data_IF_779139075738
#
_entry.id   IF_779139075738
#
_cell.length_a   1.000
_cell.length_b   1.000
_cell.length_c   1.000
_cell.angle_alpha   90.00
_cell.angle_beta   90.00
_cell.angle_gamma   90.00
#
_symmetry.space_group_name_H-M   'P 1'
#
loop_
_entity.id
_entity.type
_entity.pdbx_description
1 polymer ?
#
# COMPACT_ATOMS: atom_id res chain seq x y z
N UNK A 1 -17.53 -3.18 3.53
CA UNK A 1 -16.60 -1.36 4.31
C UNK A 1 -15.30 -2.32 4.95
N UNK A 2 -14.55 -3.05 4.82
CA UNK A 2 -13.53 -3.72 5.26
C UNK A 2 -12.19 -2.69 5.12
N UNK A 3 -11.65 -1.36 4.23
CA UNK A 3 -10.89 -0.79 4.39
C UNK A 3 -11.01 0.61 4.77
N UNK A 4 -12.51 0.96 5.25
CA UNK A 4 -13.10 2.24 5.59
C UNK A 4 -12.68 3.19 4.71
N UNK A 5 -12.44 2.70 3.53
CA UNK A 5 -12.45 4.10 2.13
C UNK A 5 -13.36 4.23 1.29
N UNK A 6 -14.49 4.24 1.45
CA UNK A 6 -15.65 4.32 0.06
C UNK A 6 -15.70 5.73 -0.07
N UNK A 7 -15.80 6.31 1.79
CA UNK A 7 -16.21 7.68 1.58
C UNK A 7 -15.27 8.72 1.14
N UNK A 8 -14.11 8.29 1.20
CA UNK A 8 -12.74 9.14 1.24
C UNK A 8 -12.85 9.05 -0.29
N UNK A 9 -12.80 7.43 -1.13
CA UNK A 9 -12.68 7.46 -2.36
C UNK A 9 -13.69 8.17 -3.30
N UNK A 10 -15.07 8.15 -3.00
CA UNK A 10 -15.84 9.25 -3.30
C UNK A 10 -15.73 10.41 -2.95
N UNK A 11 -15.13 11.75 -1.87
CA UNK A 11 -14.75 12.58 -2.06
C UNK A 11 -13.44 12.71 -3.19
N UNK A 12 -12.40 11.83 -2.88
CA UNK A 12 -11.84 12.45 -4.23
C UNK A 12 -12.34 11.86 -5.37
N UNK A 13 -13.08 11.14 -6.09
CA UNK A 13 -13.69 11.20 -7.00
C UNK A 13 -14.14 12.61 -7.28
N UNK A 14 -15.04 12.90 -6.41
CA UNK A 14 -15.53 14.72 -6.63
C UNK A 14 -14.82 15.68 -6.60
N UNK A 15 -13.45 15.22 -6.37
CA UNK A 15 -12.09 16.42 -7.17
C UNK A 15 -11.70 16.25 -8.25
N UNK A 16 -11.62 15.31 -8.39
CA UNK A 16 -11.08 14.19 -9.86
C UNK A 16 -12.18 15.03 -11.17
N UNK A 17 -13.43 14.55 -10.31
CA UNK A 17 -14.58 14.81 -11.73
C UNK A 17 -14.61 16.24 -11.57
N UNK A 18 -14.35 17.40 -10.54
CA UNK A 18 -14.60 18.49 -10.68
C UNK A 18 -13.32 19.51 -11.81
N UNK A 19 -11.86 18.78 -11.83
CA UNK A 19 -10.88 18.83 -12.65
C UNK A 19 -11.09 18.43 -14.02
N UNK A 20 -11.78 17.60 -14.56
CA UNK A 20 -12.19 17.52 -15.51
C UNK A 20 -13.51 18.10 -16.69
N UNK A 21 -14.28 18.81 -15.47
CA UNK A 21 -15.25 19.65 -16.06
C UNK A 21 -14.56 21.02 -15.46
N UNK A 22 -13.50 21.77 -15.25
CA UNK A 22 -13.13 22.94 -15.45
C UNK A 22 -12.90 23.29 -16.55
N UNK A 23 -12.65 23.13 -17.48
CA UNK A 23 -12.66 22.96 -19.06
C UNK A 23 -14.19 22.95 -19.96
N UNK A 24 -14.94 24.05 -19.55
CA UNK A 24 -16.29 24.23 -20.26
C UNK A 24 -16.23 24.22 -21.59
N UNK A 25 -15.02 24.41 -22.36
CA UNK A 25 -15.16 24.38 -23.74
C UNK A 25 -15.07 22.35 -24.35
N UNK A 26 -15.08 21.63 -23.36
CA UNK A 26 -14.89 20.45 -23.36
C UNK A 26 -16.04 19.67 -23.56
N UNK A 27 -16.29 18.75 -24.48
CA UNK A 27 -17.79 18.08 -24.63
C UNK A 27 -17.73 17.19 -23.21
N UNK A 28 -19.33 17.70 -22.65
CA UNK A 28 -19.26 16.46 -21.50
C UNK A 28 -18.92 15.42 -21.33
N UNK A 29 -19.65 14.70 -22.53
CA UNK A 29 -19.51 13.27 -22.65
C UNK A 29 -18.06 13.15 -23.00
N UNK A 30 -16.76 13.95 -23.26
CA UNK A 30 -15.22 13.56 -23.50
C UNK A 30 -14.74 13.88 -21.88
N UNK A 31 -15.17 14.83 -21.10
CA UNK A 31 -14.59 14.99 -19.84
C UNK A 31 -15.21 13.54 -18.77
N UNK A 32 -16.14 13.10 -18.96
CA UNK A 32 -16.72 12.42 -18.40
C UNK A 32 -15.90 10.62 -18.26
N UNK A 33 -15.81 10.58 -19.65
CA UNK A 33 -14.91 9.38 -20.25
C UNK A 33 -13.83 9.72 -19.35
N UNK A 34 -13.06 10.93 -19.98
CA UNK A 34 -11.70 11.02 -19.67
C UNK A 34 -11.63 10.74 -17.43
N UNK A 35 -12.20 11.43 -17.28
CA UNK A 35 -13.06 11.45 -15.64
C UNK A 35 -12.89 9.43 -15.24
N UNK A 36 -13.70 9.01 -15.73
CA UNK A 36 -13.87 7.75 -15.64
C UNK A 36 -12.94 6.65 -16.11
N UNK A 37 -11.73 6.93 -16.84
CA UNK A 37 -10.71 6.23 -17.62
C UNK A 37 -9.70 6.63 -16.10
N UNK A 38 -9.06 7.59 -15.73
CA UNK A 38 -8.44 7.72 -14.83
C UNK A 38 -8.63 7.32 -13.63
N UNK A 39 -10.30 7.41 -12.62
CA UNK A 39 -10.51 6.57 -11.81
C UNK A 39 -10.45 5.29 -11.43
N UNK A 40 -11.19 4.41 -12.68
CA UNK A 40 -11.06 2.92 -13.02
C UNK A 40 -10.34 2.08 -11.93
N UNK A 41 -9.19 2.35 -12.25
CA UNK A 41 -7.86 1.48 -11.75
C UNK A 41 -7.41 1.55 -10.06
N UNK A 42 -7.93 3.28 -9.50
CA UNK A 42 -7.73 3.39 -8.47
C UNK A 42 -9.15 3.01 -7.46
N UNK A 43 -10.64 3.20 -7.98
CA UNK A 43 -11.58 2.43 -7.38
C UNK A 43 -11.98 1.36 -7.72
N UNK A 44 -11.06 0.22 -8.78
CA UNK A 44 -11.33 -1.00 -8.47
C UNK A 44 -9.97 -1.55 -7.42
N UNK A 45 -8.95 -1.04 -7.33
CA UNK A 45 -7.93 -1.21 -6.50
C UNK A 45 -8.18 -0.77 -4.66
N UNK A 46 -9.11 -0.11 -4.64
CA UNK A 46 -9.31 0.21 -3.42
C UNK A 46 -10.72 -1.25 -2.87
N UNK A 47 -11.31 -1.17 -3.62
CA UNK A 47 -12.24 -2.09 -3.35
C UNK A 47 -11.60 -3.34 -3.44
N UNK A 48 -10.82 -4.06 -4.01
CA UNK A 48 -9.79 -5.16 -4.15
C UNK A 48 -8.98 -5.01 -2.35
N UNK A 49 -8.85 -4.26 -2.45
CA UNK A 49 -8.33 -3.90 -1.09
C UNK A 49 -9.25 -4.22 0.22
N UNK A 50 -10.09 -3.73 -0.11
CA UNK A 50 -11.18 -3.81 0.96
C UNK A 50 -11.83 -5.52 1.01
N UNK A 51 -11.87 -5.94 0.49
CA UNK A 51 -12.02 -7.40 -0.48
C UNK A 51 -10.57 -8.07 0.43
N UNK A 52 -9.31 -7.75 0.33
CA UNK A 52 -8.24 -8.79 0.49
C UNK A 52 -8.42 -8.59 2.02
N UNK A 53 -9.01 -7.25 2.69
CA UNK A 53 -8.37 -6.89 4.44
C UNK A 53 -10.50 -7.86 4.84
N UNK A 54 -11.22 -7.95 4.67
CA UNK A 54 -11.89 -8.89 4.98
C UNK A 54 -11.73 -10.22 4.99
N UNK A 55 -11.01 -10.81 4.47
CA UNK A 55 -10.21 -11.86 4.46
C UNK A 55 -9.32 -12.33 5.12
N UNK A 56 -8.34 -11.30 5.26
CA UNK A 56 -7.33 -11.03 6.19
C UNK A 56 -7.97 -11.06 7.93
N UNK A 57 -9.28 -9.96 8.18
CA UNK A 57 -9.54 -9.91 9.76
C UNK A 57 -10.08 -11.44 9.78
N UNK A 58 -10.91 -12.08 9.02
CA UNK A 58 -11.93 -13.40 9.07
C UNK A 58 -10.51 -14.83 9.21
N UNK A 59 -9.56 -14.86 8.55
CA UNK A 59 -9.56 -16.00 8.80
C UNK A 59 -8.08 -16.27 8.65
N UNK A 60 -6.98 -15.21 8.52
CA UNK A 60 -5.41 -14.96 8.71
C UNK A 60 -5.08 -14.37 9.91
N UNK A 61 -6.16 -13.86 11.01
CA UNK A 61 -5.48 -13.46 12.28
C UNK A 61 -5.26 -14.51 13.21
N UNK A 62 -5.37 -15.37 13.17
CA UNK A 62 -4.68 -16.54 13.64
C UNK A 62 -3.72 -17.72 13.19
N UNK A 63 -3.21 -17.10 12.04
CA UNK A 63 -2.43 -17.94 11.03
C UNK A 63 -0.79 -17.26 12.05
N UNK A 64 -0.01 -18.60 12.35
CA UNK A 64 1.20 -18.39 12.50
C UNK A 64 2.31 -17.35 11.63
N UNK A 65 2.27 -17.98 10.46
CA UNK A 65 2.89 -16.90 9.16
C UNK A 65 2.46 -15.79 8.99
N UNK A 66 1.22 -15.62 8.96
CA UNK A 66 0.88 -14.56 8.88
C UNK A 66 1.40 -13.37 10.30
N UNK A 67 0.75 -14.31 11.41
CA UNK A 67 1.23 -13.17 12.66
C UNK A 67 3.23 -13.29 12.38
N UNK A 68 3.65 -14.40 11.94
CA UNK A 68 5.71 -13.47 11.57
C UNK A 68 5.89 -13.05 10.74
N UNK A 69 5.34 -12.94 9.58
CA UNK A 69 5.05 -11.43 8.53
C UNK A 69 4.79 -10.21 9.17
N UNK A 70 3.65 -10.39 9.41
CA UNK A 70 2.94 -9.00 10.46
C UNK A 70 4.36 -8.23 11.06
N UNK A 71 4.69 -9.10 12.15
CA UNK A 71 5.66 -8.58 13.12
C UNK A 71 6.83 -8.72 12.52
N UNK A 72 7.71 -8.55 11.46
CA UNK A 72 8.74 -8.39 10.97
C UNK A 72 8.75 -7.23 10.35
N UNK A 73 7.13 -6.84 9.66
CA UNK A 73 7.12 -5.52 8.84
C UNK A 73 7.04 -4.59 9.98
N UNK A 74 6.20 -4.91 11.44
CA UNK A 74 6.37 -4.32 11.92
C UNK A 74 7.67 -3.27 12.52
N UNK A 75 8.63 -4.17 12.90
CA UNK A 75 9.51 -4.27 13.12
C UNK A 75 10.46 -3.32 12.23
N UNK A 76 10.23 -3.70 11.17
CA UNK A 76 11.21 -2.82 9.69
C UNK A 76 10.49 -1.31 10.17
N UNK A 77 9.40 -1.09 9.96
CA UNK A 77 7.87 0.17 10.12
C UNK A 77 8.81 0.89 11.18
N UNK A 78 9.35 0.00 12.46
CA UNK A 78 9.80 1.10 13.74
C UNK A 78 11.29 1.69 13.62
N UNK A 79 12.06 0.74 12.97
CA UNK A 79 13.80 0.74 12.80
C UNK A 79 13.84 1.71 11.48
N UNK A 80 13.09 1.50 10.73
CA UNK A 80 13.08 1.96 9.22
C UNK A 80 12.05 2.74 8.61
N UNK A 81 11.35 3.90 9.69
CA UNK A 81 10.35 4.54 9.06
C UNK A 81 9.99 5.46 7.75
N UNK A 82 11.11 6.19 7.60
CA UNK A 82 11.62 6.92 5.98
C UNK A 82 11.53 6.05 4.78
N UNK A 83 12.23 4.41 5.02
CA UNK A 83 12.36 3.56 3.89
C UNK A 83 11.38 2.44 3.62
N UNK A 84 10.33 2.47 4.66
CA UNK A 84 9.56 1.63 4.35
C UNK A 84 8.06 2.01 5.17
N UNK A 85 6.54 2.00 4.72
CA UNK A 85 5.56 1.98 5.10
C UNK A 85 4.92 0.80 4.43
N UNK A 86 3.84 -0.11 5.62
CA UNK A 86 2.43 -0.80 5.18
C UNK A 86 1.59 0.03 4.25
N UNK A 87 1.25 -1.17 3.30
CA UNK A 87 0.12 -1.01 2.30
C UNK A 87 -1.25 -0.02 3.30
N UNK A 88 -1.00 -0.15 4.32
CA UNK A 88 -2.68 0.49 5.06
C UNK A 88 -1.85 1.55 5.42
N UNK A 89 -0.70 2.40 5.59
CA UNK A 89 -0.32 2.82 6.20
C UNK A 89 -0.44 4.18 4.63
N UNK A 90 0.42 3.62 3.83
CA UNK A 90 -0.33 4.35 2.20
C UNK A 90 -0.96 4.53 1.73
N UNK A 91 -1.91 3.67 2.10
CA UNK A 91 -3.83 4.17 1.66
C UNK A 91 -4.35 5.19 2.43
N UNK A 92 -3.86 4.82 3.86
CA UNK A 92 -4.79 5.61 5.20
C UNK A 92 -4.03 7.15 5.39
N UNK A 93 -2.81 7.47 5.21
CA UNK A 93 -2.00 8.42 5.39
C UNK A 93 -1.67 9.24 4.61
N UNK A 94 -1.63 9.18 3.19
CA UNK A 94 -1.27 10.01 2.25
C UNK A 94 -2.78 10.08 0.65
N UNK A 95 -1.67 11.19 0.13
CA UNK A 95 -3.21 10.78 -1.52
C UNK A 95 -2.08 9.85 -2.51
N UNK A 96 -1.51 8.99 -2.22
CA UNK A 96 -1.05 7.91 -3.12
C UNK A 96 -2.03 7.53 -3.61
N UNK A 97 -1.83 6.99 -5.73
CA UNK A 97 -3.19 6.63 -5.93
C UNK A 97 -3.59 5.09 -5.64
N UNK A 98 -4.36 4.51 -4.83
CA UNK A 98 -4.75 3.15 -4.50
C UNK A 98 -4.54 2.32 -5.55
N UNK A 99 -4.28 2.63 -6.82
CA UNK A 99 -4.04 1.61 -7.56
C UNK A 99 -1.95 1.02 -7.51
N UNK A 100 -1.47 2.12 -7.09
CA UNK A 100 0.12 2.11 -6.82
C UNK A 100 0.03 1.65 -5.41
N UNK A 101 -0.86 2.33 -4.51
CA UNK A 101 -0.52 1.59 -3.52
C UNK A 101 -0.63 0.01 -3.19
N UNK A 102 -1.57 -0.10 -3.80
CA UNK A 102 -1.94 -1.72 -4.11
C UNK A 102 -0.65 -2.44 -4.82
N UNK A 103 -0.17 -2.08 -5.84
CA UNK A 103 1.05 -2.63 -6.22
C UNK A 103 2.25 -2.77 -5.62
N UNK A 104 2.58 -1.50 -4.70
CA UNK A 104 3.86 -1.90 -3.75
C UNK A 104 3.90 -2.06 -2.83
N UNK A 105 2.42 -2.26 -2.36
CA UNK A 105 1.95 -3.58 -0.80
C UNK A 105 1.89 -5.10 -1.80
N UNK A 106 1.33 -5.72 -2.61
CA UNK A 106 1.76 -6.45 -3.54
C UNK A 106 3.64 -7.08 -3.47
N UNK A 107 4.17 -5.99 -4.00
CA UNK A 107 5.84 -6.33 -3.98
C UNK A 107 6.48 -6.21 -2.36
N UNK A 108 5.78 -5.48 -1.61
CA UNK A 108 6.67 -5.45 -0.52
C UNK A 108 6.07 -6.85 0.47
N UNK A 109 4.98 -7.46 -0.10
CA UNK A 109 4.70 -8.75 0.87
C UNK A 109 5.90 -10.04 0.43
N UNK A 110 5.99 -10.00 -0.80
CA UNK A 110 7.02 -10.75 -1.62
C UNK A 110 8.27 -10.83 -0.73
N UNK A 111 8.52 -9.13 -0.90
CA UNK A 111 9.34 -9.16 -0.02
C UNK A 111 9.80 -9.21 1.60
N UNK A 112 9.18 -8.98 2.26
CA UNK A 112 8.82 -9.76 3.47
C UNK A 112 8.90 -11.15 3.41
N UNK A 113 8.24 -12.18 2.86
CA UNK A 113 8.63 -13.39 2.94
C UNK A 113 9.97 -13.64 2.21
N UNK A 114 10.81 -13.17 1.36
CA UNK A 114 11.88 -13.29 1.27
C UNK A 114 12.57 -13.15 1.98
N UNK A 115 12.39 -11.79 3.13
CA UNK A 115 12.95 -11.11 4.45
C UNK A 115 12.85 -12.77 5.34
N UNK A 116 11.96 -12.75 6.10
CA UNK A 116 11.16 -14.18 6.77
C UNK A 116 12.15 -15.51 6.06
N UNK A 117 12.10 -15.56 5.60
CA UNK A 117 12.91 -16.72 4.76
C UNK A 117 14.62 -16.79 5.03
N UNK A 118 14.91 -15.53 4.36
CA UNK A 118 16.40 -15.09 4.84
C UNK A 118 17.12 -15.40 6.14
N UNK A 119 16.26 -14.31 7.05
CA UNK A 119 17.11 -14.61 8.03
C UNK A 119 16.10 -15.75 8.86
N UNK A 120 15.72 -16.61 8.44
CA UNK A 120 15.55 -18.56 8.96
C UNK A 120 14.14 -18.26 10.29
N UNK A 121 12.93 -17.15 10.02
CA UNK A 121 12.69 -16.79 11.20
C UNK A 121 11.19 -17.48 11.10
N UNK A 122 10.94 -18.29 12.20
CA UNK A 122 10.06 -19.28 12.83
C UNK A 122 9.05 -18.80 13.34
N UNK A 123 9.02 -17.87 14.17
CA UNK A 123 8.14 -17.41 15.59
C UNK A 123 8.35 -15.78 15.27
N UNK A 124 7.14 -15.30 16.37
CA UNK A 124 7.31 -14.14 16.65
C UNK A 124 8.37 -13.32 17.27
N UNK A 125 8.79 -14.03 18.23
CA UNK A 125 9.91 -13.84 19.42
C UNK A 125 11.33 -13.82 19.01
N UNK A 126 11.21 -14.38 17.70
CA UNK A 126 12.80 -14.48 16.91
C UNK A 126 12.98 -13.47 16.04
N UNK A 127 11.63 -12.43 15.75
CA UNK A 127 11.94 -11.20 14.85
C UNK A 127 13.12 -10.21 15.59
N UNK A 128 12.80 -9.43 16.84
CA UNK A 128 13.91 -8.67 17.12
C UNK A 128 15.60 -9.35 17.18
N UNK A 129 15.91 -11.10 16.89
CA UNK A 129 17.04 -11.25 17.26
C UNK A 129 17.69 -11.43 16.07
N UNK A 130 16.79 -11.98 15.00
CA UNK A 130 17.26 -12.49 13.51
C UNK A 130 17.16 -11.78 12.73
N UNK A 131 16.41 -10.59 13.03
CA UNK A 131 15.98 -9.73 11.73
C UNK A 131 17.49 -8.92 11.63
N UNK A 132 17.60 -8.79 10.34
CA UNK A 132 19.20 -8.05 10.28
C UNK A 132 18.67 -7.10 9.27
N UNK A 133 18.82 -5.48 10.24
CA UNK A 133 18.56 -4.42 9.56
C UNK A 133 19.20 -3.83 8.96
N UNK A 134 20.90 -4.12 8.58
CA UNK A 134 21.66 -4.19 7.48
C UNK A 134 21.15 -4.39 6.35
N UNK A 135 20.92 -5.52 6.13
CA UNK A 135 20.43 -6.41 5.05
C UNK A 135 18.90 -5.98 4.41
N UNK A 136 18.05 -5.68 5.65
CA UNK A 136 16.70 -5.60 5.49
C UNK A 136 17.18 -3.71 4.86
N UNK A 137 18.45 -2.88 4.80
CA UNK A 137 18.67 -1.74 4.41
C UNK A 137 18.60 -1.66 3.33
N UNK A 138 19.87 -2.63 2.95
CA UNK A 138 20.67 -2.53 1.46
C UNK A 138 19.13 -3.09 0.58
N UNK A 139 18.47 -4.21 1.07
CA UNK A 139 17.29 -4.31 0.16
C UNK A 139 16.07 -3.39 -0.08
N UNK A 140 16.34 -2.64 0.92
CA UNK A 140 14.75 -1.95 0.81
C UNK A 140 15.79 -0.65 -0.64
N UNK A 141 16.64 -0.09 -0.14
CA UNK A 141 17.47 0.98 -1.29
C UNK A 141 17.38 -0.23 -2.54
N UNK A 142 17.91 -1.32 -2.47
CA UNK A 142 18.20 -1.89 -3.84
C UNK A 142 17.28 -2.03 -4.67
N UNK A 143 15.81 -2.53 -4.16
CA UNK A 143 14.69 -3.09 -4.72
C UNK A 143 13.14 -2.33 -4.40
N UNK A 144 13.30 -1.69 -3.26
CA UNK A 144 11.87 -1.25 -2.88
C UNK A 144 11.74 0.01 -3.19
N UNK A 145 12.84 0.87 -2.88
CA UNK A 145 13.03 2.41 -2.76
C UNK A 145 12.70 2.72 -4.76
N UNK A 146 13.85 2.04 -5.43
CA UNK A 146 13.52 2.60 -6.94
C UNK A 146 12.16 1.93 -7.63
N UNK A 147 11.67 1.00 -7.02
CA UNK A 147 9.95 0.53 -7.55
C UNK A 147 8.84 1.39 -7.13
N UNK A 148 9.30 2.47 -5.55
CA UNK A 148 7.99 2.97 -4.94
C UNK A 148 8.45 4.85 -6.22
N UNK A 149 9.57 5.16 -6.44
CA UNK A 149 10.00 5.85 -7.23
C UNK A 149 9.32 5.78 -8.74
N UNK A 150 9.39 4.86 -9.06
CA UNK A 150 8.83 4.13 -10.62
C UNK A 150 7.46 4.08 -10.57
N UNK A 151 6.77 4.34 -9.52
CA UNK A 151 5.60 3.89 -9.36
C UNK A 151 5.01 5.68 -8.93
N UNK A 152 5.89 6.37 -8.45
CA UNK A 152 5.29 7.46 -7.98
C UNK A 152 4.55 7.73 -6.27
N UNK A 153 5.03 6.71 -6.24
CA UNK A 153 4.63 6.28 -4.23
C UNK A 153 5.39 7.06 -3.42
N UNK A 154 5.09 8.20 -2.93
CA UNK A 154 5.76 8.64 -1.67
C UNK A 154 5.57 8.07 0.03
N UNK A 155 6.60 8.14 0.50
CA UNK A 155 6.81 7.31 2.06
C UNK A 155 6.50 8.53 2.96
N UNK A 156 6.57 10.11 2.30
CA UNK A 156 6.19 10.93 2.96
C UNK A 156 4.62 11.43 3.50
N UNK A 157 4.36 11.73 4.42
CA UNK A 157 2.68 11.83 4.63
C UNK A 157 2.90 13.41 4.94
N UNK A 158 1.72 14.16 4.51
CA UNK A 158 1.78 15.31 5.06
C UNK A 158 1.17 15.76 6.76
N UNK A 159 1.30 16.36 7.45
CA UNK A 159 1.37 16.62 9.22
C UNK A 159 0.13 16.75 9.20
#
# INVERSE_FOLDING_TARGET
>A
PFFGQGCNCGFEDCVVLDEHLQDKSRPLAVAFRAYSAQRLADTDAIADMALDNFVEMMSRVADPKFLVRKAVETAIMRELPQKYRSRYTLVMYSYNPYSKCLKAGQYAACLLEDLVAHCGISSVDEVDTKLDFKFVTDLLERKYLPLLNKLGVSLTFAA
#
